data_IF_093314253604
#
_entry.id   IF_093314253604
#
_cell.length_a   1.000
_cell.length_b   1.000
_cell.length_c   1.000
_cell.angle_alpha   90.00
_cell.angle_beta   90.00
_cell.angle_gamma   90.00
#
_symmetry.space_group_name_H-M   'P 1'
#
loop_
_entity.id
_entity.type
_entity.pdbx_description
1 polymer ?
#
# COMPACT_ATOMS: atom_id res chain seq x y z
N UNK A 1 -12.65 19.56 -12.14
CA UNK A 1 -11.18 18.77 -11.79
C UNK A 1 -11.38 17.59 -11.50
N UNK A 2 -10.75 17.35 -12.72
CA UNK A 2 -11.36 15.30 -12.58
C UNK A 2 -9.63 14.55 -12.09
N UNK A 3 -9.80 13.46 -10.97
CA UNK A 3 -8.80 13.00 -10.88
C UNK A 3 -8.84 11.29 -11.69
N UNK A 4 -7.70 10.15 -11.52
CA UNK A 4 -7.61 9.16 -12.11
C UNK A 4 -6.93 8.66 -11.45
N UNK A 5 -8.22 7.01 -10.89
CA UNK A 5 -7.22 6.65 -10.10
C UNK A 5 -6.90 5.16 -10.44
N UNK A 6 -6.37 4.19 -9.64
CA UNK A 6 -6.66 2.92 -9.96
C UNK A 6 -7.24 1.90 -9.72
N UNK A 7 -8.05 1.09 -10.50
CA UNK A 7 -8.93 -0.43 -9.80
C UNK A 7 -8.34 -1.23 -8.97
N UNK A 8 -8.97 -1.71 -8.00
CA UNK A 8 -8.30 -2.15 -6.71
C UNK A 8 -7.74 -1.09 -5.82
N UNK A 9 -7.75 0.07 -5.98
CA UNK A 9 -6.81 1.44 -5.20
C UNK A 9 -7.58 1.19 -3.54
N UNK A 10 -7.30 1.63 -2.15
CA UNK A 10 -7.52 1.86 -1.10
C UNK A 10 -7.02 3.46 -0.57
N UNK A 11 -7.63 4.47 -0.51
CA UNK A 11 -7.31 6.02 -0.09
C UNK A 11 -7.70 6.25 0.99
N UNK A 12 -8.69 5.29 1.61
CA UNK A 12 -9.42 6.07 3.27
C UNK A 12 -10.82 5.83 3.10
N UNK A 13 -11.32 6.17 4.23
CA UNK A 13 -12.58 6.27 4.96
C UNK A 13 -13.57 7.37 4.89
N UNK A 14 -12.47 8.90 4.71
CA UNK A 14 -13.59 9.66 4.84
C UNK A 14 -14.15 10.03 2.99
N UNK A 15 -15.15 10.71 3.20
CA UNK A 15 -15.99 10.79 1.56
C UNK A 15 -15.33 10.86 0.75
N UNK A 16 -14.18 11.98 0.75
CA UNK A 16 -13.15 12.01 -0.43
C UNK A 16 -12.12 11.08 -0.63
N UNK A 17 -11.42 10.65 0.29
CA UNK A 17 -10.86 9.24 0.18
C UNK A 17 -11.67 7.94 -0.06
N UNK A 18 -12.72 8.08 -0.07
CA UNK A 18 -13.48 6.58 -0.33
C UNK A 18 -13.70 6.73 -1.53
N UNK A 19 -14.47 8.27 -2.00
CA UNK A 19 -14.39 8.34 -3.61
C UNK A 19 -13.11 7.96 -4.34
N UNK A 20 -12.02 8.14 -3.89
CA UNK A 20 -10.94 8.07 -4.31
C UNK A 20 -10.56 6.57 -4.87
N UNK A 21 -11.13 5.58 -3.55
CA UNK A 21 -11.25 4.21 -3.91
C UNK A 21 -11.71 3.49 -4.59
N UNK A 22 -10.76 2.54 -5.63
CA UNK A 22 -10.99 2.10 -6.71
C UNK A 22 -11.89 0.37 -6.38
N UNK A 23 -12.74 0.39 -5.56
CA UNK A 23 -12.94 -1.28 -4.86
C UNK A 23 -14.89 -0.64 -4.56
N UNK A 24 -15.36 -0.93 -5.67
CA UNK A 24 -17.06 -0.96 -4.87
C UNK A 24 -17.64 -1.37 -3.53
N UNK A 25 -16.90 -1.94 -3.45
CA UNK A 25 -17.11 -3.02 -1.93
C UNK A 25 -18.04 -1.79 -1.24
N UNK A 26 -16.42 -1.11 -1.07
CA UNK A 26 -16.53 0.28 -0.23
C UNK A 26 -16.85 1.13 -0.11
N UNK A 27 -17.78 1.24 -0.98
CA UNK A 27 -18.58 2.51 -1.93
C UNK A 27 -20.45 2.02 -1.43
N UNK A 28 -20.58 0.96 -0.70
CA UNK A 28 -21.94 0.66 -0.68
C UNK A 28 -22.20 1.89 0.92
N UNK A 29 -23.55 2.01 0.74
CA UNK A 29 -24.37 3.19 1.81
C UNK A 29 -23.81 4.19 1.71
N UNK A 30 -22.60 4.76 1.28
CA UNK A 30 -21.96 5.68 1.84
C UNK A 30 -22.23 7.27 0.64
N UNK A 31 -22.70 7.03 -0.42
CA UNK A 31 -23.39 7.87 -1.31
C UNK A 31 -24.26 8.96 -0.61
N UNK A 32 -23.75 10.10 -1.35
CA UNK A 32 -23.55 10.32 -2.36
C UNK A 32 -22.00 11.03 -2.87
N UNK A 33 -21.06 10.65 -3.79
CA UNK A 33 -19.75 10.70 -3.48
C UNK A 33 -19.18 11.65 -4.21
N UNK A 34 -18.21 12.32 -3.66
CA UNK A 34 -17.94 13.57 -4.81
C UNK A 34 -17.43 12.92 -6.39
N UNK A 35 -18.05 14.28 -7.35
CA UNK A 35 -18.07 14.46 -8.94
C UNK A 35 -15.97 13.99 -9.32
N UNK A 36 -15.52 14.10 -10.21
CA UNK A 36 -14.65 13.99 -10.59
C UNK A 36 -13.37 13.04 -10.92
N UNK A 37 -13.78 11.66 -9.77
CA UNK A 37 -13.10 10.30 -9.78
C UNK A 37 -13.63 9.67 -10.62
N UNK A 38 -12.56 8.58 -11.51
CA UNK A 38 -12.58 8.06 -12.70
C UNK A 38 -11.04 6.84 -12.34
N UNK A 39 -11.61 5.66 -12.78
CA UNK A 39 -11.08 4.38 -12.36
C UNK A 39 -10.30 4.13 -13.57
N UNK A 40 -9.20 3.48 -13.66
CA UNK A 40 -8.70 2.74 -14.79
C UNK A 40 -8.04 1.49 -14.10
N UNK A 41 -7.94 0.13 -14.62
CA UNK A 41 -7.17 -0.92 -14.42
C UNK A 41 -5.71 -0.42 -14.60
N UNK A 42 -4.86 -0.88 -13.27
CA UNK A 42 -3.44 -0.95 -13.17
C UNK A 42 -2.95 -1.86 -14.23
N UNK A 43 -1.91 -1.32 -14.38
CA UNK A 43 -0.97 -1.89 -15.78
C UNK A 43 -1.23 -1.77 -17.01
N UNK A 44 -2.66 -0.56 -16.93
CA UNK A 44 -3.46 -0.38 -18.70
C UNK A 44 -2.90 1.23 -18.78
N UNK A 45 -2.12 1.40 -19.59
CA UNK A 45 -1.43 2.87 -19.62
C UNK A 45 -2.16 3.36 -20.72
N UNK A 46 -2.57 2.75 -21.87
CA UNK A 46 -3.65 3.18 -22.99
C UNK A 46 -5.02 3.35 -22.47
N UNK A 47 -5.17 3.21 -21.51
CA UNK A 47 -6.87 3.30 -20.59
C UNK A 47 -6.36 4.38 -19.79
N UNK A 48 -5.37 4.45 -19.00
CA UNK A 48 -5.17 6.03 -18.44
C UNK A 48 -5.06 7.01 -19.54
N UNK A 49 -4.15 6.53 -20.67
CA UNK A 49 -4.37 7.61 -21.54
C UNK A 49 -5.56 8.23 -22.45
N UNK A 50 -6.27 7.16 -22.61
CA UNK A 50 -7.70 7.62 -22.90
C UNK A 50 -8.82 8.31 -22.73
N UNK A 51 -8.39 7.75 -20.90
CA UNK A 51 -9.29 8.32 -19.67
C UNK A 51 -8.74 10.16 -19.66
N UNK A 52 -7.59 10.45 -20.27
CA UNK A 52 -7.02 11.61 -19.49
C UNK A 52 -7.89 13.08 -20.72
N UNK A 53 -8.34 13.93 -20.05
CA UNK A 53 -9.01 15.06 -20.82
C UNK A 53 -8.84 16.18 -20.43
N UNK A 54 -9.31 17.01 -21.08
CA UNK A 54 -8.78 18.87 -20.62
C UNK A 54 -9.51 19.46 -19.38
N UNK A 55 -10.19 18.47 -18.50
CA UNK A 55 -10.82 18.38 -17.26
C UNK A 55 -9.71 17.55 -16.00
N UNK A 56 -8.91 17.21 -16.59
CA UNK A 56 -7.90 15.98 -15.74
C UNK A 56 -7.05 16.92 -14.99
N UNK A 57 -6.88 16.77 -13.37
CA UNK A 57 -5.56 17.76 -13.28
C UNK A 57 -4.36 16.62 -12.13
N UNK A 58 -4.88 15.71 -12.20
CA UNK A 58 -3.95 14.74 -11.43
C UNK A 58 -4.61 12.81 -11.50
N UNK A 59 -3.32 12.07 -11.67
CA UNK A 59 -3.34 10.44 -11.65
C UNK A 59 -2.78 10.39 -9.70
N UNK A 60 -3.60 9.47 -9.48
CA UNK A 60 -3.51 8.98 -7.94
C UNK A 60 -3.46 7.83 -8.11
N UNK A 61 -2.35 7.38 -7.38
CA UNK A 61 -2.05 5.83 -7.18
C UNK A 61 -1.56 5.49 -6.11
N UNK A 62 -1.36 3.43 -5.86
CA UNK A 62 -0.24 3.38 -4.71
C UNK A 62 0.22 2.38 -5.29
N UNK A 63 1.96 2.46 -4.73
CA UNK A 63 2.88 1.89 -5.57
C UNK A 63 2.71 0.15 -5.50
N UNK A 64 2.32 -0.03 -4.29
CA UNK A 64 1.60 -1.61 -4.20
C UNK A 64 0.68 -1.37 -3.48
N UNK A 65 -0.66 -1.91 -4.30
CA UNK A 65 -1.91 -1.84 -4.03
C UNK A 65 -2.07 -2.51 -2.80
N UNK A 66 -2.20 -2.36 -1.47
CA UNK A 66 -2.11 -3.19 -0.24
C UNK A 66 -3.74 -3.89 -0.34
N UNK A 67 -4.63 -3.44 -0.29
CA UNK A 67 -6.05 -3.87 -0.23
C UNK A 67 -6.20 -4.72 -0.94
N UNK A 68 -5.77 -4.32 -2.44
CA UNK A 68 -5.66 -4.54 -3.92
C UNK A 68 -5.37 -6.27 -4.01
N UNK A 69 -4.78 -6.86 -2.87
CA UNK A 69 -3.60 -7.54 -3.08
C UNK A 69 -2.21 -7.97 -2.85
N UNK A 70 -1.63 -6.85 -2.68
CA UNK A 70 -0.68 -6.71 -2.11
C UNK A 70 -0.31 -6.82 -3.29
N UNK A 71 -0.08 -5.92 -4.47
CA UNK A 71 0.42 -5.87 -5.93
C UNK A 71 0.87 -4.92 -6.19
N UNK A 72 2.29 -4.97 -6.27
CA UNK A 72 3.72 -4.17 -6.74
C UNK A 72 2.97 -3.86 -8.32
N UNK A 73 3.28 -2.63 -8.43
CA UNK A 73 2.70 -1.84 -9.80
C UNK A 73 4.25 -2.39 -10.49
N UNK A 74 3.85 -2.83 -12.14
CA UNK A 74 4.81 -3.00 -12.96
C UNK A 74 5.92 -1.80 -13.50
N UNK A 75 7.15 -1.76 -12.91
CA UNK A 75 8.16 -0.59 -12.65
C UNK A 75 8.08 0.54 -14.55
N UNK A 76 7.79 -0.39 -15.68
CA UNK A 76 8.10 0.47 -16.49
C UNK A 76 6.49 1.09 -16.70
N UNK A 77 5.12 0.95 -16.40
CA UNK A 77 3.89 1.47 -16.03
C UNK A 77 3.91 2.52 -15.45
N UNK A 78 4.81 2.21 -14.19
CA UNK A 78 5.06 3.31 -13.37
C UNK A 78 5.88 4.63 -13.69
N UNK A 79 6.74 4.64 -14.64
CA UNK A 79 7.43 5.12 -15.35
C UNK A 79 6.73 5.88 -16.65
N UNK A 80 5.97 5.18 -17.32
CA UNK A 80 4.85 5.37 -18.18
C UNK A 80 3.62 6.71 -17.54
N UNK A 81 3.08 6.06 -16.47
CA UNK A 81 2.23 7.15 -16.06
C UNK A 81 2.95 8.80 -15.52
N UNK A 82 4.16 8.52 -14.91
CA UNK A 82 4.96 10.03 -14.37
C UNK A 82 5.26 10.56 -15.91
N UNK A 83 5.35 9.88 -17.17
CA UNK A 83 5.81 10.32 -18.38
C UNK A 83 4.89 11.48 -18.86
N UNK A 84 3.22 10.50 -18.62
CA UNK A 84 1.82 10.79 -18.82
C UNK A 84 1.84 12.11 -18.82
N UNK A 85 1.88 12.20 -16.72
CA UNK A 85 1.71 13.56 -16.09
C UNK A 85 2.47 14.65 -16.41
N UNK A 86 3.77 14.30 -16.99
CA UNK A 86 4.59 15.49 -17.58
C UNK A 86 4.24 16.08 -18.85
N UNK A 87 3.79 15.21 -19.67
CA UNK A 87 3.26 15.37 -21.32
C UNK A 87 1.87 15.98 -20.98
N UNK A 88 0.90 15.84 -20.10
CA UNK A 88 -0.03 16.70 -19.89
C UNK A 88 -0.24 17.25 -18.94
N UNK A 89 0.47 17.97 -18.13
CA UNK A 89 1.09 18.54 -17.08
C UNK A 89 -0.05 18.48 -16.07
N UNK A 90 0.21 17.24 -15.73
CA UNK A 90 -1.18 16.77 -14.34
C UNK A 90 0.21 16.70 -13.00
N UNK A 91 -0.67 16.09 -12.11
CA UNK A 91 -0.15 16.01 -10.74
C UNK A 91 -0.29 14.94 -10.67
N UNK A 92 0.97 13.90 -10.34
CA UNK A 92 0.99 12.46 -9.90
C UNK A 92 1.41 12.60 -8.12
N UNK A 93 0.09 11.87 -7.87
CA UNK A 93 0.22 11.72 -6.64
C UNK A 93 0.54 10.15 -5.99
N UNK A 94 1.04 10.35 -5.01
CA UNK A 94 1.83 8.68 -4.63
C UNK A 94 1.28 8.62 -3.17
N UNK A 95 0.20 7.72 -2.88
CA UNK A 95 -0.07 7.21 -1.57
C UNK A 95 0.86 6.48 -1.20
N UNK A 96 1.28 6.67 -0.25
CA UNK A 96 2.67 6.24 0.78
C UNK A 96 1.84 5.26 1.88
N UNK A 97 0.90 6.00 2.40
CA UNK A 97 0.22 5.69 3.63
C UNK A 97 0.61 4.24 4.11
N UNK A 98 0.40 3.51 3.45
CA UNK A 98 0.91 1.99 3.62
C UNK A 98 2.31 1.48 3.21
N UNK A 99 2.65 1.82 2.33
CA UNK A 99 3.94 1.88 1.82
C UNK A 99 5.44 2.58 2.01
N UNK A 100 5.14 3.81 2.63
CA UNK A 100 6.43 4.31 3.06
C UNK A 100 6.49 4.23 4.56
N UNK A 101 7.26 4.97 5.17
CA UNK A 101 7.73 4.78 6.53
C UNK A 101 8.61 4.10 6.87
N UNK A 102 9.32 3.21 6.18
CA UNK A 102 10.34 2.20 5.58
C UNK A 102 9.87 0.65 5.68
N UNK A 103 8.67 0.31 5.48
CA UNK A 103 7.40 -0.55 5.03
C UNK A 103 8.11 -1.32 3.99
N UNK A 104 8.76 -0.83 2.80
CA UNK A 104 9.71 -1.05 1.61
C UNK A 104 11.23 -1.44 2.39
N UNK A 105 11.66 -0.90 3.29
CA UNK A 105 12.93 -1.47 3.57
C UNK A 105 13.71 -0.02 2.64
N UNK A 106 13.00 1.07 1.97
CA UNK A 106 13.56 2.30 1.85
C UNK A 106 12.71 3.52 2.69
N UNK A 107 13.03 4.43 2.65
CA UNK A 107 12.19 5.57 3.41
C UNK A 107 10.46 5.88 2.52
N UNK A 108 10.68 5.66 1.45
CA UNK A 108 9.36 6.00 0.88
C UNK A 108 9.59 4.71 -0.38
N UNK A 109 8.48 4.16 -0.84
CA UNK A 109 8.58 3.07 -1.87
C UNK A 109 9.16 3.68 -3.33
N UNK A 110 8.41 5.17 -3.64
CA UNK A 110 8.93 5.47 -4.48
C UNK A 110 10.69 5.21 -4.71
N UNK A 111 11.42 5.34 -3.82
CA UNK A 111 12.83 4.91 -4.07
C UNK A 111 12.90 3.54 -4.93
N UNK A 112 12.41 2.67 -4.50
CA UNK A 112 12.40 2.14 -5.71
C UNK A 112 12.00 1.38 -7.00
N UNK A 113 11.29 2.82 -7.11
CA UNK A 113 10.60 3.15 -8.53
C UNK A 113 11.78 4.11 -9.04
N UNK A 114 12.61 4.52 -8.63
CA UNK A 114 13.48 6.20 -9.29
C UNK A 114 12.32 7.01 -9.52
N UNK A 115 11.40 7.53 -8.50
CA UNK A 115 10.16 8.23 -8.89
C UNK A 115 10.36 9.12 -8.24
N UNK A 116 9.73 10.70 -9.00
CA UNK A 116 9.73 11.52 -8.36
C UNK A 116 8.34 12.25 -8.43
N UNK A 117 7.20 11.99 -7.35
CA UNK A 117 6.07 12.19 -7.59
C UNK A 117 5.70 13.79 -7.48
N UNK A 118 4.78 14.77 -7.46
CA UNK A 118 4.61 15.60 -7.27
C UNK A 118 3.90 16.02 -5.74
N UNK A 119 3.37 14.90 -5.66
CA UNK A 119 2.68 14.78 -4.06
C UNK A 119 3.12 13.28 -3.52
N UNK A 120 3.17 13.24 -2.24
CA UNK A 120 3.22 11.92 -1.34
C UNK A 120 2.45 12.06 -0.11
N UNK A 121 1.59 11.27 -0.09
CA UNK A 121 1.02 10.82 1.20
C UNK A 121 1.37 10.43 2.23
N UNK A 122 1.67 10.14 4.05
CA UNK A 122 2.02 9.67 4.62
C UNK A 122 1.29 9.38 5.60
N UNK A 123 1.27 8.35 6.40
CA UNK A 123 0.59 7.98 7.98
C UNK A 123 0.72 7.48 8.45
N UNK A 124 0.03 6.02 9.30
CA UNK A 124 0.12 5.25 9.75
C UNK A 124 1.33 4.91 10.76
N UNK A 125 2.49 4.85 10.23
CA UNK A 125 3.60 4.26 10.52
C UNK A 125 4.29 5.22 11.20
N UNK A 126 4.08 6.60 10.58
CA UNK A 126 4.70 8.17 10.73
C UNK A 126 4.54 8.38 12.53
N UNK A 127 3.72 7.86 12.76
CA UNK A 127 3.50 8.34 14.26
C UNK A 127 3.05 7.61 15.18
N UNK A 128 4.08 6.29 15.04
CA UNK A 128 4.33 5.52 16.04
C UNK A 128 3.67 5.26 16.94
N UNK A 129 2.18 4.74 16.40
CA UNK A 129 1.19 4.68 17.39
C UNK A 129 0.27 6.10 17.66
N UNK A 130 0.25 7.04 17.56
CA UNK A 130 0.09 8.35 17.21
C UNK A 130 -0.81 8.58 15.86
N UNK A 131 -2.03 9.45 16.35
CA UNK A 131 -2.73 9.46 14.71
C UNK A 131 -2.37 11.29 14.59
N UNK A 132 -1.30 10.81 13.16
CA UNK A 132 -1.30 11.98 12.36
C UNK A 132 -0.99 11.29 10.90
N UNK A 133 -0.95 12.23 9.88
CA UNK A 133 -0.67 12.23 8.49
C UNK A 133 0.29 13.57 8.09
N UNK A 134 0.88 13.20 6.92
CA UNK A 134 1.41 14.26 6.38
C UNK A 134 0.95 14.28 4.79
N UNK A 135 1.23 15.67 4.31
CA UNK A 135 1.50 15.52 2.62
C UNK A 135 2.93 16.12 2.37
N UNK A 136 3.20 15.26 1.56
CA UNK A 136 4.57 15.72 1.26
C UNK A 136 4.46 16.62 -0.61
N UNK A 137 4.54 17.85 -0.77
CA UNK A 137 4.34 18.00 -2.46
C UNK A 137 5.76 19.26 -2.99
N UNK A 138 6.06 18.98 -4.07
CA UNK A 138 7.40 19.53 -4.85
C UNK A 138 6.72 21.34 -4.66
N UNK A 139 7.70 22.30 -5.40
CA UNK A 139 7.40 23.69 -5.30
C UNK A 139 6.05 23.97 -6.38
N UNK A 140 6.05 22.97 -7.97
CA UNK A 140 4.93 23.21 -8.19
C UNK A 140 3.33 23.40 -8.06
N UNK A 141 3.21 22.58 -6.76
CA UNK A 141 1.68 21.88 -6.18
C UNK A 141 2.30 23.15 -5.17
N UNK A 142 3.24 23.32 -4.40
CA UNK A 142 3.32 24.54 -3.32
C UNK A 142 2.51 25.78 -3.21
N UNK A 143 2.99 26.09 -4.98
CA UNK A 143 2.68 27.43 -5.04
C UNK A 143 1.32 28.00 -4.58
N UNK A 144 0.27 26.79 -5.06
CA UNK A 144 -1.13 26.30 -4.77
C UNK A 144 -1.62 26.86 -4.18
N UNK A 145 -0.76 26.48 -2.61
CA UNK A 145 -1.49 26.08 -1.03
C UNK A 145 -0.98 27.23 -0.41
N UNK A 146 -1.48 28.24 -0.64
CA UNK A 146 -1.45 29.57 0.62
C UNK A 146 -2.18 29.30 1.88
N UNK A 147 -1.68 30.60 2.80
CA UNK A 147 -2.68 30.47 3.88
C UNK A 147 -4.08 30.83 3.44
N UNK A 148 -4.79 29.74 4.38
CA UNK A 148 -6.38 29.97 4.17
C UNK A 148 -7.16 28.93 3.13
N UNK A 149 -5.96 28.31 2.63
CA UNK A 149 -6.22 27.13 1.16
C UNK A 149 -6.73 26.17 2.10
N UNK A 150 -5.92 25.87 3.36
CA UNK A 150 -6.14 24.78 4.16
C UNK A 150 -6.44 24.57 5.94
N UNK A 151 -7.09 23.86 6.53
CA UNK A 151 -7.12 23.66 7.85
C UNK A 151 -6.94 22.53 8.54
N UNK A 152 -7.00 22.74 9.46
CA UNK A 152 -7.08 21.01 10.49
C UNK A 152 -6.49 21.56 12.16
N UNK A 153 -7.78 21.28 12.50
CA UNK A 153 -7.61 21.83 14.26
C UNK A 153 -6.89 20.98 15.06
N UNK A 154 -6.25 20.03 14.45
CA UNK A 154 -5.37 19.35 15.54
C UNK A 154 -4.62 18.70 14.30
N UNK A 155 -4.08 19.49 13.32
CA UNK A 155 -3.19 19.36 12.51
C UNK A 155 -1.76 19.97 13.25
N UNK A 156 -0.49 19.05 12.99
CA UNK A 156 0.73 20.10 13.64
C UNK A 156 0.57 20.36 15.14
N UNK A 157 -0.53 19.23 15.58
CA UNK A 157 0.03 18.73 17.03
C UNK A 157 1.47 18.74 17.60
N UNK A 158 2.00 19.62 18.47
CA UNK A 158 3.37 19.50 19.07
C UNK A 158 3.76 18.09 19.61
N UNK A 159 2.67 17.55 20.02
CA UNK A 159 2.93 16.23 20.91
C UNK A 159 2.97 15.06 20.12
N UNK A 160 2.25 15.01 18.84
CA UNK A 160 2.13 14.43 17.75
C UNK A 160 3.45 13.90 16.76
N UNK A 161 4.12 15.29 16.52
CA UNK A 161 4.64 15.75 15.63
C UNK A 161 6.29 14.98 16.13
N UNK A 162 6.15 15.41 17.17
CA UNK A 162 7.65 15.14 18.43
C UNK A 162 7.68 13.23 18.62
N UNK A 163 6.55 12.55 18.44
CA UNK A 163 6.55 11.11 18.59
C UNK A 163 6.99 10.98 17.17
N UNK A 164 6.42 11.71 15.93
CA UNK A 164 6.54 10.87 14.05
C UNK A 164 8.16 11.29 14.02
N UNK A 165 9.09 13.04 14.61
CA UNK A 165 9.98 13.03 14.77
C UNK A 165 11.03 11.59 14.82
N UNK A 166 10.71 10.82 16.28
CA UNK A 166 11.26 10.05 16.82
C UNK A 166 11.34 8.48 15.74
N UNK A 167 10.48 8.64 15.10
CA UNK A 167 9.72 7.52 13.87
C UNK A 167 10.64 7.82 13.23
N UNK A 168 11.15 9.08 12.19
CA UNK A 168 11.96 9.72 11.37
C UNK A 168 13.48 9.46 11.68
N UNK A 169 13.50 9.92 12.88
CA UNK A 169 15.33 9.86 12.94
C UNK A 169 15.25 7.95 13.31
N UNK A 170 14.55 7.10 14.00
CA UNK A 170 14.90 5.88 13.81
C UNK A 170 15.10 5.27 12.17
N UNK A 171 14.15 5.76 11.83
CA UNK A 171 14.41 5.23 9.83
C UNK A 171 15.98 5.52 9.14
N UNK A 172 17.11 5.23 9.93
CA UNK A 172 18.37 5.33 9.32
C UNK A 172 18.51 4.16 8.58
N UNK A 173 19.23 4.44 7.84
CA UNK A 173 20.47 3.50 6.82
C UNK A 173 20.27 1.92 7.85
N UNK A 174 21.08 1.92 8.71
CA UNK A 174 21.19 0.62 9.59
C UNK A 174 19.92 -0.35 9.85
N UNK A 175 18.50 0.83 10.05
CA UNK A 175 17.40 -0.10 10.56
C UNK A 175 16.66 -0.47 9.43
N UNK A 176 17.02 0.32 8.29
CA UNK A 176 15.98 -0.12 6.80
C UNK A 176 16.91 -1.17 6.32
N UNK A 177 18.49 -1.25 6.36
CA UNK A 177 18.75 -2.92 6.23
C UNK A 177 18.39 -4.00 6.55
N UNK A 178 18.01 -3.51 7.81
CA UNK A 178 17.41 -4.52 9.14
C UNK A 178 16.36 -5.46 8.48
N UNK A 179 15.26 -3.97 8.35
CA UNK A 179 13.74 -4.23 7.41
C UNK A 179 13.98 -5.10 6.02
N UNK A 180 14.86 -4.75 5.53
CA UNK A 180 15.49 -5.23 4.11
C UNK A 180 15.41 -6.88 4.74
N UNK A 181 16.71 -7.42 5.28
CA UNK A 181 17.06 -8.91 5.82
C UNK A 181 15.60 -9.27 6.52
N UNK A 182 14.94 -8.90 7.27
CA UNK A 182 13.98 -9.27 7.36
C UNK A 182 13.27 -10.01 6.64
N UNK A 183 12.83 -8.93 5.42
CA UNK A 183 12.17 -9.41 4.14
C UNK A 183 12.63 -10.27 3.34
N UNK A 184 13.81 -10.57 3.79
CA UNK A 184 14.52 -11.79 2.60
C UNK A 184 14.31 -12.93 3.43
N UNK A 185 14.30 -12.71 4.66
CA UNK A 185 14.82 -14.08 5.66
C UNK A 185 12.75 -14.87 5.30
N UNK A 186 12.11 -13.64 5.64
CA UNK A 186 10.61 -14.33 5.92
C UNK A 186 9.86 -14.73 4.05
N UNK A 187 10.77 -13.99 3.08
CA UNK A 187 9.95 -14.13 1.58
C UNK A 187 10.49 -15.69 1.43
N UNK A 188 11.93 -15.72 1.62
CA UNK A 188 12.96 -17.23 1.54
C UNK A 188 12.65 -18.54 2.14
N UNK A 189 11.72 -18.28 3.60
CA UNK A 189 10.94 -19.21 3.72
C UNK A 189 9.80 -19.46 3.46
N UNK A 190 9.00 -18.27 3.14
CA UNK A 190 7.41 -18.62 2.20
C UNK A 190 7.70 -19.18 1.30
N UNK A 191 8.13 -19.21 0.02
CA UNK A 191 8.78 -19.86 -0.98
C UNK A 191 9.11 -21.98 -0.88
N UNK A 192 9.42 -21.91 0.33
CA UNK A 192 9.63 -23.23 0.65
C UNK A 192 8.25 -24.03 1.18
N UNK A 193 7.12 -22.90 1.63
CA UNK A 193 5.99 -23.80 2.26
C UNK A 193 4.96 -24.48 1.21
N UNK A 194 4.66 -25.55 1.20
CA UNK A 194 3.63 -26.16 0.66
C UNK A 194 2.90 -25.16 0.23
N UNK A 195 1.70 -25.22 -0.52
CA UNK A 195 0.75 -24.90 -1.27
C UNK A 195 0.64 -23.23 -1.94
N UNK A 196 2.13 -22.72 -1.22
CA UNK A 196 2.73 -21.30 -2.12
C UNK A 196 2.63 -21.18 -3.07
N UNK A 197 2.14 -20.57 -4.00
CA UNK A 197 2.18 -20.41 -6.08
C UNK A 197 3.01 -18.83 -5.90
N UNK A 198 2.46 -18.00 -5.18
CA UNK A 198 3.39 -16.73 -5.51
C UNK A 198 3.08 -15.82 -4.41
N UNK A 199 4.53 -15.31 -4.26
CA UNK A 199 4.98 -14.11 -3.04
C UNK A 199 4.87 -12.98 -3.81
N UNK A 200 3.92 -11.62 -3.18
CA UNK A 200 4.35 -10.47 -3.97
C UNK A 200 4.11 -9.40 -2.89
N UNK A 201 4.40 -8.16 -3.38
CA UNK A 201 4.72 -6.57 -2.69
C UNK A 201 6.29 -6.63 -2.18
N UNK A 202 6.87 -5.30 -1.96
CA UNK A 202 7.81 -5.67 -1.54
C UNK A 202 8.71 -5.03 0.04
N UNK A 203 9.55 -5.63 0.10
CA UNK A 203 10.19 -5.44 1.79
C UNK A 203 8.59 -6.25 2.84
N UNK A 204 8.36 -5.49 3.76
CA UNK A 204 7.88 -6.81 4.84
C UNK A 204 6.33 -6.10 4.27
N UNK A 205 5.50 -5.88 3.19
CA UNK A 205 4.52 -5.74 2.63
C UNK A 205 4.98 -6.99 1.44
N UNK A 206 3.79 -8.47 2.52
CA UNK A 206 3.75 -9.16 1.75
C UNK A 206 2.63 -10.45 1.52
N UNK A 207 2.34 -10.14 0.16
CA UNK A 207 1.10 -11.15 -0.03
C UNK A 207 1.38 -12.27 -0.21
N UNK A 208 0.75 -13.46 -0.13
CA UNK A 208 0.52 -14.57 -0.74
C UNK A 208 -0.78 -15.44 -1.20
N UNK A 209 -0.15 -15.75 -2.26
CA UNK A 209 -1.08 -16.79 -3.10
C UNK A 209 -0.75 -18.34 -3.45
N UNK A 210 -1.84 -18.67 -3.14
CA UNK A 210 -1.95 -20.39 -2.79
C UNK A 210 -2.25 -21.40 -4.18
N UNK A 211 -1.82 -22.53 -4.30
CA UNK A 211 -2.47 -22.84 -5.68
C UNK A 211 -3.85 -23.53 -5.14
N UNK A 212 -4.13 -24.35 -4.22
CA UNK A 212 -5.51 -24.93 -3.89
C UNK A 212 -5.83 -24.86 -2.27
N UNK A 213 -5.74 -23.88 -1.44
CA UNK A 213 -6.12 -23.27 -0.47
C UNK A 213 -6.49 -22.31 -0.16
N UNK A 214 -7.58 -21.95 0.72
CA UNK A 214 -8.11 -20.35 0.62
C UNK A 214 -7.34 -19.57 1.45
N UNK A 215 -7.03 -18.36 1.04
CA UNK A 215 -6.39 -17.62 2.65
C UNK A 215 -7.49 -17.13 3.83
N UNK A 216 -8.16 -17.05 3.69
CA UNK A 216 -9.44 -17.25 4.59
C UNK A 216 -9.15 -18.54 6.00
N UNK A 217 -8.92 -19.69 5.13
CA UNK A 217 -9.22 -20.68 6.21
C UNK A 217 -7.62 -20.65 6.86
N UNK A 218 -6.49 -20.65 5.78
CA UNK A 218 -5.06 -19.81 6.36
C UNK A 218 -5.35 -18.73 7.63
N UNK A 219 -5.95 -17.93 7.45
CA UNK A 219 -5.87 -17.10 7.89
C UNK A 219 -6.90 -17.46 9.69
N UNK A 220 -7.81 -18.40 9.40
CA UNK A 220 -8.17 -19.10 10.46
C UNK A 220 -7.52 -19.75 11.19
N UNK A 221 -7.02 -20.63 10.64
CA UNK A 221 -5.78 -21.33 11.27
C UNK A 221 -4.68 -20.86 12.25
N UNK A 222 -4.04 -19.83 11.61
CA UNK A 222 -2.76 -19.23 11.91
C UNK A 222 -3.91 -18.88 13.74
N UNK A 223 -4.69 -17.97 13.35
CA UNK A 223 -5.26 -17.34 14.86
C UNK A 223 -5.47 -17.66 15.65
N UNK A 224 -5.57 -19.79 15.28
CA UNK A 224 -5.73 -20.37 16.45
C UNK A 224 -4.63 -20.93 16.91
N UNK A 225 -3.27 -21.14 16.13
CA UNK A 225 -2.03 -21.04 16.56
C UNK A 225 -1.51 -19.76 17.07
N UNK A 226 -2.32 -18.70 17.32
CA UNK A 226 -1.65 -16.91 18.23
C UNK A 226 -0.67 -16.53 17.35
N UNK A 227 -0.80 -16.83 15.18
CA UNK A 227 -0.38 -15.85 14.48
C UNK A 227 -1.22 -14.66 13.98
N UNK A 228 -1.37 -13.81 14.21
CA UNK A 228 -2.04 -12.54 13.62
C UNK A 228 -1.59 -12.38 12.20
N UNK A 229 -2.37 -12.70 11.34
CA UNK A 229 -2.18 -12.08 9.94
C UNK A 229 -3.64 -11.65 9.14
N UNK A 230 -3.83 -11.04 7.72
CA UNK A 230 -4.70 -10.94 7.35
C UNK A 230 -4.62 -11.40 5.87
N UNK A 231 -5.81 -11.17 5.34
CA UNK A 231 -6.44 -11.37 3.97
C UNK A 231 -6.18 -10.32 3.33
N UNK A 232 -6.15 -10.02 1.61
CA UNK A 232 -6.17 -9.00 0.76
C UNK A 232 -6.58 -9.86 -0.62
N UNK A 233 -8.40 -9.37 -0.52
CA UNK A 233 -8.73 -10.32 -1.61
C UNK A 233 -8.55 -11.50 -1.43
N UNK A 234 -8.13 -11.89 -2.63
CA UNK A 234 -7.90 -14.08 -2.55
C UNK A 234 -6.52 -14.30 -2.02
N UNK A 235 -5.52 -13.11 -1.69
CA UNK A 235 -4.25 -13.42 -0.75
C UNK A 235 -3.94 -13.22 0.41
N UNK A 236 -3.49 -14.11 1.23
CA UNK A 236 -3.00 -14.03 3.09
C UNK A 236 -2.13 -12.63 2.69
N UNK A 237 -1.92 -11.78 3.75
CA UNK A 237 -1.11 -10.24 3.72
C UNK A 237 -0.76 -10.68 5.56
N UNK A 238 0.61 -10.35 5.05
CA UNK A 238 1.76 -10.66 6.22
C UNK A 238 2.26 -8.71 6.05
N UNK A 239 2.27 -8.01 7.19
CA UNK A 239 2.59 -6.62 8.32
C UNK A 239 3.39 -6.64 8.74
N UNK A 240 4.35 -7.47 9.51
CA UNK A 240 4.60 -7.67 10.65
C UNK A 240 5.02 -5.92 10.53
N UNK A 241 5.56 -5.52 11.96
CA UNK A 241 5.83 -4.57 12.82
C UNK A 241 7.69 -4.13 12.31
N UNK A 242 8.32 -3.13 11.60
CA UNK A 242 9.32 -3.04 10.95
C UNK A 242 10.59 -3.56 12.13
N UNK A 243 10.26 -3.64 13.36
CA UNK A 243 11.13 -4.15 14.58
C UNK A 243 10.71 -5.81 14.76
N UNK A 244 10.43 -6.53 13.84
CA UNK A 244 10.42 -7.67 14.20
C UNK A 244 11.93 -7.99 13.90
N UNK A 245 12.40 -9.27 14.92
CA UNK A 245 13.46 -10.05 14.80
C UNK A 245 13.10 -11.19 14.12
N UNK A 246 14.65 -11.73 13.85
CA UNK A 246 14.77 -12.67 12.69
C UNK A 246 14.26 -13.81 13.82
N UNK A 247 14.28 -14.12 15.64
CA UNK A 247 13.66 -15.53 15.49
C UNK A 247 11.72 -14.86 15.90
N UNK A 248 11.40 -14.30 15.78
CA UNK A 248 9.63 -13.74 15.21
C UNK A 248 9.32 -14.38 14.37
N UNK A 249 10.71 -13.63 13.46
CA UNK A 249 10.08 -14.07 11.52
C UNK A 249 10.37 -15.86 11.49
N UNK A 250 11.26 -16.55 11.98
CA UNK A 250 11.14 -18.02 12.16
C UNK A 250 10.23 -18.70 12.58
N UNK A 251 9.48 -17.83 13.84
CA UNK A 251 8.33 -18.49 14.65
C UNK A 251 6.88 -18.24 13.94
N UNK A 252 6.94 -17.36 13.10
CA UNK A 252 5.97 -17.15 11.70
C UNK A 252 5.93 -18.23 11.05
N UNK A 253 7.05 -18.45 10.49
CA UNK A 253 7.24 -19.32 9.09
C UNK A 253 7.06 -20.82 9.98
N UNK A 254 7.53 -21.16 11.21
CA UNK A 254 7.09 -21.81 11.93
C UNK A 254 5.56 -22.67 11.90
N UNK A 255 4.51 -21.89 12.38
CA UNK A 255 3.49 -21.78 12.69
C UNK A 255 2.78 -21.55 10.83
N UNK A 256 3.00 -21.30 10.55
CA UNK A 256 2.70 -21.16 9.02
C UNK A 256 3.12 -22.43 7.92
N UNK A 257 3.66 -23.41 8.14
CA UNK A 257 4.86 -24.21 7.98
C UNK A 257 3.80 -25.52 8.53
N UNK A 258 3.42 -25.36 9.39
CA UNK A 258 2.19 -26.44 10.56
C UNK A 258 0.92 -26.26 10.22
N UNK A 259 0.56 -25.03 9.96
CA UNK A 259 -0.71 -24.69 9.03
C UNK A 259 -1.05 -25.54 7.79
N UNK A 260 0.24 -24.89 7.16
CA UNK A 260 -0.17 -24.89 5.44
C UNK A 260 0.00 -27.25 5.49
N UNK A 261 1.03 -27.05 6.05
CA UNK A 261 1.10 -28.60 5.90
C UNK A 261 -0.05 -29.66 6.73
N UNK A 262 -1.26 -29.18 7.24
CA UNK A 262 -2.14 -29.79 7.66
C UNK A 262 -3.64 -29.27 7.19
N UNK A 263 -3.38 -28.31 6.11
CA UNK A 263 -4.34 -27.98 5.16
C UNK A 263 -4.45 -29.08 3.70
N UNK A 264 -5.79 -29.46 3.72
CA UNK A 264 -6.38 -30.43 2.61
C UNK A 264 -6.63 -29.54 1.12
N UNK A 265 -6.07 -30.16 -0.19
CA UNK A 265 -6.51 -29.10 -0.99
C UNK A 265 -7.49 -28.60 -1.22
N UNK A 266 -8.45 -27.72 -1.48
CA UNK A 266 -9.86 -27.35 -1.84
C UNK A 266 -9.69 -27.73 -3.28
N UNK A 267 -10.58 -27.89 -3.87
CA UNK A 267 -11.28 -27.47 -5.48
C UNK A 267 -11.57 -25.60 -5.41
N UNK A 268 -10.92 -25.62 -6.34
CA UNK A 268 -11.09 -23.90 -6.73
C UNK A 268 -12.40 -23.56 -6.63
N UNK A 269 -13.00 -22.48 -5.69
CA UNK A 269 -13.93 -21.89 -6.05
C UNK A 269 -14.59 -21.45 -6.94
N UNK A 270 -15.38 -22.25 -8.16
CA UNK A 270 -15.39 -20.91 -9.53
C UNK A 270 -16.01 -19.26 -8.96
N UNK A 271 -15.22 -18.36 -9.45
CA UNK A 271 -15.61 -17.20 -9.09
C UNK A 271 -17.28 -16.47 -9.45
N UNK A 272 -17.92 -16.59 -8.59
CA UNK A 272 -19.15 -15.90 -9.21
C UNK A 272 -19.17 -14.65 -8.94
#
# INVERSE_FOLDING_TARGET
MYKRQLVNSFHGRTLATLTATGQEVFHNYFGPFNEGFQYVPAGDIEALRELVDRHTCAVMMELIQGEGGVMALDPDYVQAVRALCDEKDLVLIVDEVQTGVGRTGTFLCCEHYNLKPDIVTLAKGLGGGLPIGAVLMNEKVAEGMGPGTHGSTFGGNPVVCAGANVVVDRLDQSFLAQVSERAVQLRTGLAKLPHVKNISGIGLMVGIEFFDVQAADVLAACREKGLLVLTAKTRLRLLPPLTVSEHEVDMALEVLAEVLGTMEPTAPKEQA
#
